data_IF_073434572139
#
_entry.id   IF_073434572139
#
_cell.length_a   1.000
_cell.length_b   1.000
_cell.length_c   1.000
_cell.angle_alpha   90.00
_cell.angle_beta   90.00
_cell.angle_gamma   90.00
#
_symmetry.space_group_name_H-M   'P 1'
#
loop_
_entity.id
_entity.type
_entity.pdbx_description
1 polymer ?
#
# COMPACT_ATOMS: atom_id res chain seq x y z
N UNK A 1 16.04 -35.92 -23.56
CA UNK A 1 14.90 -35.70 -22.98
C UNK A 1 15.04 -35.01 -21.61
N UNK A 2 16.41 -35.34 -20.50
CA UNK A 2 16.22 -34.10 -19.84
C UNK A 2 16.72 -32.59 -19.76
N UNK A 3 17.58 -32.74 -20.67
CA UNK A 3 17.84 -31.52 -21.10
C UNK A 3 16.37 -30.75 -21.76
N UNK A 4 15.59 -31.10 -22.17
CA UNK A 4 14.44 -30.13 -22.82
C UNK A 4 13.54 -30.16 -21.38
N UNK A 5 13.70 -31.13 -20.73
CA UNK A 5 12.54 -30.76 -19.54
C UNK A 5 13.27 -30.14 -18.49
N UNK A 6 14.23 -29.98 -18.33
CA UNK A 6 15.03 -28.47 -17.94
C UNK A 6 14.57 -27.06 -18.66
N UNK A 7 14.89 -27.07 -19.68
CA UNK A 7 14.59 -25.82 -20.45
C UNK A 7 12.82 -25.56 -20.16
N UNK A 8 11.74 -26.05 -20.11
CA UNK A 8 11.20 -26.03 -20.12
C UNK A 8 10.22 -25.60 -19.09
N UNK A 9 11.00 -26.21 -18.08
CA UNK A 9 10.95 -26.05 -16.51
C UNK A 9 11.06 -24.65 -15.95
N UNK A 10 12.90 -24.15 -16.48
CA UNK A 10 13.22 -22.88 -16.68
C UNK A 10 12.36 -21.90 -16.58
N UNK A 11 11.49 -22.01 -18.32
CA UNK A 11 11.20 -20.87 -18.67
C UNK A 11 9.64 -21.19 -18.08
N UNK A 12 8.93 -21.94 -17.79
CA UNK A 12 8.06 -21.53 -16.62
C UNK A 12 8.25 -21.24 -15.38
N UNK A 13 9.11 -21.23 -14.81
CA UNK A 13 9.67 -20.60 -13.17
C UNK A 13 9.88 -19.09 -13.75
N UNK A 14 10.66 -18.41 -14.90
CA UNK A 14 11.15 -17.36 -15.23
C UNK A 14 9.55 -16.66 -15.39
N UNK A 15 9.16 -17.24 -16.43
CA UNK A 15 7.43 -16.54 -16.99
C UNK A 15 6.69 -16.74 -15.95
N UNK A 16 6.42 -17.37 -15.06
CA UNK A 16 5.92 -16.83 -13.78
C UNK A 16 6.26 -16.00 -12.99
N UNK A 17 7.75 -15.71 -12.31
CA UNK A 17 8.11 -14.59 -11.84
C UNK A 17 8.49 -13.23 -12.44
N UNK A 18 8.22 -13.56 -13.62
CA UNK A 18 8.27 -12.29 -14.61
C UNK A 18 7.01 -11.65 -13.88
N UNK A 19 5.62 -12.45 -14.27
CA UNK A 19 4.48 -12.18 -14.32
C UNK A 19 3.62 -11.39 -12.90
N UNK A 20 4.66 -12.13 -11.56
CA UNK A 20 4.36 -12.12 -10.31
C UNK A 20 5.30 -10.42 -10.21
N UNK A 21 6.21 -10.19 -10.63
CA UNK A 21 6.95 -9.08 -10.64
C UNK A 21 6.19 -7.68 -11.19
N UNK A 22 5.45 -8.09 -12.89
CA UNK A 22 4.57 -6.99 -12.98
C UNK A 22 3.44 -6.86 -12.15
N UNK A 23 2.69 -8.09 -11.53
CA UNK A 23 1.89 -7.54 -10.97
C UNK A 23 2.21 -6.79 -9.67
N UNK A 24 3.37 -7.12 -9.31
CA UNK A 24 3.62 -6.22 -7.43
C UNK A 24 4.17 -4.85 -8.58
N UNK A 25 4.62 -5.00 -8.89
CA UNK A 25 5.27 -3.05 -9.81
C UNK A 25 4.13 -2.43 -10.40
N UNK A 26 2.56 -3.10 -10.49
CA UNK A 26 1.36 -2.34 -11.13
C UNK A 26 1.45 -1.68 -10.12
N UNK A 27 0.98 -2.49 -8.78
CA UNK A 27 0.22 -2.57 -7.37
C UNK A 27 0.78 -1.36 -6.71
N UNK A 28 1.86 -1.43 -6.95
CA UNK A 28 3.37 -0.37 -5.87
C UNK A 28 2.90 0.74 -6.74
N UNK A 29 2.94 0.57 -7.67
CA UNK A 29 3.30 2.36 -8.28
C UNK A 29 1.58 3.14 -8.37
N UNK A 30 0.51 2.29 -8.36
CA UNK A 30 -0.74 2.60 -8.11
C UNK A 30 -0.95 3.05 -6.40
N UNK A 31 -0.59 2.40 -5.95
CA UNK A 31 -0.45 3.03 -4.55
C UNK A 31 0.45 4.10 -4.27
N UNK A 32 1.53 4.22 -5.01
CA UNK A 32 2.17 5.18 -4.79
C UNK A 32 1.79 6.77 -5.41
N UNK A 33 0.98 6.44 -6.46
CA UNK A 33 0.08 7.80 -7.34
C UNK A 33 -0.89 7.87 -6.25
N UNK A 34 -2.01 6.80 -5.33
CA UNK A 34 -3.09 7.07 -4.58
C UNK A 34 -2.47 7.73 -3.61
N UNK A 35 -1.09 7.29 -2.73
CA UNK A 35 -1.13 8.03 -1.49
C UNK A 35 -0.73 9.67 -1.57
N UNK A 36 0.00 9.78 -2.92
CA UNK A 36 0.46 11.31 -3.31
C UNK A 36 -1.09 12.16 -3.83
N UNK A 37 -1.89 11.49 -4.25
CA UNK A 37 -3.32 11.96 -4.27
C UNK A 37 -4.07 12.26 -2.80
N UNK A 38 -3.57 11.12 -1.57
CA UNK A 38 -5.09 11.37 -0.95
C UNK A 38 -3.85 12.21 0.31
N UNK A 39 -2.55 12.14 0.40
CA UNK A 39 -1.93 13.12 1.23
C UNK A 39 -2.14 14.69 0.73
N UNK A 40 -2.52 15.00 -0.59
CA UNK A 40 -2.76 16.45 -0.74
C UNK A 40 -4.31 16.66 -0.48
N UNK A 41 -5.44 15.64 -0.22
CA UNK A 41 -6.76 16.02 0.00
C UNK A 41 -7.64 15.94 -1.16
N UNK A 42 -7.07 15.21 -2.48
CA UNK A 42 -7.40 15.48 -3.97
C UNK A 42 -7.85 14.17 -4.05
N UNK A 43 -9.31 14.02 -5.08
CA UNK A 43 -9.82 13.29 -5.39
C UNK A 43 -8.86 12.23 -6.55
N UNK A 44 -9.34 10.75 -6.28
CA UNK A 44 -8.06 9.95 -7.17
C UNK A 44 -8.67 10.44 -8.92
N UNK A 45 -7.42 10.42 -9.36
CA UNK A 45 -7.58 11.62 -10.24
C UNK A 45 -6.77 10.38 -11.46
N UNK A 46 -5.62 9.71 -11.31
CA UNK A 46 -5.36 9.34 -12.47
C UNK A 46 -6.19 7.89 -12.66
N UNK A 47 -5.90 6.93 -13.48
CA UNK A 47 -6.56 5.75 -13.85
C UNK A 47 -5.60 4.73 -12.86
N UNK A 48 -4.82 4.78 -12.40
CA UNK A 48 -3.84 3.84 -11.74
C UNK A 48 -4.43 4.42 -9.83
N UNK A 49 -4.72 5.80 -9.70
CA UNK A 49 -4.78 5.81 -8.52
C UNK A 49 -6.49 5.75 -8.23
N UNK A 50 -7.32 5.63 -9.17
CA UNK A 50 -8.35 5.01 -9.09
C UNK A 50 -8.85 3.70 -9.37
N UNK A 51 -7.75 3.03 -9.45
CA UNK A 51 -7.65 1.34 -9.25
C UNK A 51 -7.23 1.03 -7.95
N UNK A 52 -6.05 1.32 -7.53
CA UNK A 52 -6.17 1.11 -6.30
C UNK A 52 -7.37 1.74 -5.42
N UNK A 53 -7.75 2.62 -5.53
CA UNK A 53 -8.34 3.34 -4.67
C UNK A 53 -10.18 1.80 -4.77
N UNK A 54 -10.52 1.90 -6.06
CA UNK A 54 -11.51 0.53 -6.44
C UNK A 54 -10.39 -0.39 -5.22
N UNK A 55 -9.50 -0.87 -5.74
CA UNK A 55 -8.67 -2.32 -4.78
C UNK A 55 -8.51 -2.15 -3.46
N UNK A 56 -8.68 -1.05 -2.67
CA UNK A 56 -8.89 -0.68 -1.00
C UNK A 56 -10.13 -0.60 -0.75
N UNK A 57 -11.06 -0.51 -0.90
CA UNK A 57 -12.62 -0.04 -0.55
C UNK A 57 -12.79 -0.97 0.10
N UNK A 58 -12.53 -2.38 -0.59
CA UNK A 58 -13.55 -3.64 0.13
C UNK A 58 -12.04 -4.72 0.01
N UNK A 59 -12.47 -5.38 0.81
CA UNK A 59 -11.19 -6.81 0.75
C UNK A 59 -11.72 -8.08 -0.51
N UNK A 60 -13.27 -8.24 -0.89
CA UNK A 60 -14.19 -9.04 -1.89
C UNK A 60 -13.09 -8.23 -3.30
N UNK A 61 -12.71 -6.65 -3.16
CA UNK A 61 -11.58 -6.35 -4.48
C UNK A 61 -10.77 -6.78 -4.65
N UNK A 62 -9.90 -6.62 -3.69
CA UNK A 62 -8.58 -7.53 -3.46
C UNK A 62 -8.42 -8.65 -3.87
N UNK A 63 -9.54 -9.10 -3.38
CA UNK A 63 -10.32 -11.12 -3.79
C UNK A 63 -10.25 -11.28 -5.39
N UNK A 64 -11.04 -10.60 -6.02
CA UNK A 64 -10.99 -10.26 -7.41
C UNK A 64 -10.37 -10.14 -7.95
N UNK A 65 -9.69 -9.21 -7.82
CA UNK A 65 -8.28 -9.06 -8.52
C UNK A 65 -7.19 -9.86 -8.41
N UNK A 66 -6.87 -10.24 -7.14
CA UNK A 66 -6.52 -12.05 -6.82
C UNK A 66 -6.49 -13.14 -7.75
N UNK A 67 -7.70 -13.16 -7.68
CA UNK A 67 -8.21 -14.49 -8.77
C UNK A 67 -8.38 -14.01 -10.30
N UNK A 68 -8.35 -12.71 -10.93
CA UNK A 68 -7.53 -12.23 -12.62
C UNK A 68 -6.76 -12.53 -12.69
N UNK A 69 -5.61 -12.59 -11.43
CA UNK A 69 -4.10 -12.54 -12.06
C UNK A 69 -3.77 -13.99 -12.20
N UNK A 70 -4.32 -15.15 -11.16
CA UNK A 70 -4.48 -15.90 -10.59
C UNK A 70 -5.13 -16.84 -12.53
N UNK A 71 -6.19 -16.52 -12.84
CA UNK A 71 -6.85 -16.95 -14.09
C UNK A 71 -5.35 -16.58 -15.16
N UNK A 72 -4.94 -15.81 -15.44
CA UNK A 72 -4.40 -14.89 -16.26
C UNK A 72 -2.94 -16.02 -15.79
N UNK A 73 -2.45 -16.12 -14.60
CA UNK A 73 -1.04 -16.69 -14.71
C UNK A 73 -1.31 -17.66 -15.12
N UNK A 74 -1.75 -19.09 -14.79
CA UNK A 74 -2.65 -20.51 -15.36
C UNK A 74 -2.32 -20.42 -16.50
N UNK A 75 -3.33 -19.68 -17.17
CA UNK A 75 -3.56 -19.28 -18.71
C UNK A 75 -2.24 -19.34 -19.59
N UNK A 76 -1.35 -18.10 -18.90
CA UNK A 76 -0.41 -17.77 -19.82
C UNK A 76 0.85 -19.18 -19.13
N UNK A 77 0.71 -19.50 -18.44
CA UNK A 77 1.72 -21.00 -18.56
C UNK A 77 1.09 -22.06 -19.34
N UNK A 78 -0.26 -22.36 -19.19
CA UNK A 78 -0.58 -23.43 -20.04
C UNK A 78 -0.54 -23.43 -21.33
N UNK A 79 -0.84 -22.25 -21.80
CA UNK A 79 -0.65 -21.30 -23.61
C UNK A 79 0.96 -21.64 -23.67
N UNK A 80 1.38 -20.81 -22.79
CA UNK A 80 2.92 -20.74 -23.65
C UNK A 80 3.87 -22.00 -23.34
N UNK A 81 3.68 -22.92 -22.39
CA UNK A 81 4.37 -24.34 -22.53
C UNK A 81 4.08 -25.11 -23.66
N UNK A 82 2.73 -25.33 -23.65
CA UNK A 82 2.11 -25.93 -24.86
C UNK A 82 2.29 -25.64 -26.14
N UNK A 83 2.53 -24.24 -26.76
CA UNK A 83 2.62 -23.42 -27.61
C UNK A 83 4.38 -23.65 -28.09
N UNK A 84 5.06 -23.87 -26.80
CA UNK A 84 6.74 -23.83 -27.34
C UNK A 84 7.15 -25.86 -26.75
N UNK A 85 6.57 -26.08 -26.39
CA UNK A 85 7.09 -27.84 -26.30
C UNK A 85 5.94 -28.96 -26.09
N UNK A 86 4.77 -28.73 -26.51
CA UNK A 86 3.84 -29.68 -26.44
C UNK A 86 3.20 -29.99 -25.25
N UNK A 87 1.85 -30.45 -25.22
CA UNK A 87 1.30 -30.98 -24.16
C UNK A 87 1.50 -32.16 -23.06
N UNK A 88 2.49 -32.82 -23.61
CA UNK A 88 3.18 -33.95 -23.16
C UNK A 88 4.72 -33.72 -22.24
N UNK A 89 4.95 -32.59 -22.38
CA UNK A 89 5.91 -31.58 -21.83
C UNK A 89 5.34 -31.17 -20.50
N UNK A 90 4.48 -30.09 -20.78
CA UNK A 90 3.44 -29.55 -19.83
C UNK A 90 3.66 -29.90 -18.65
N UNK A 91 2.50 -31.59 -18.93
CA UNK A 91 1.76 -32.67 -18.26
C UNK A 91 3.01 -33.57 -17.19
N UNK A 92 4.58 -33.37 -18.00
CA UNK A 92 5.54 -33.83 -16.90
C UNK A 92 5.96 -32.51 -16.34
N UNK A 93 6.07 -31.04 -16.09
CA UNK A 93 6.65 -30.50 -15.73
C UNK A 93 4.98 -29.96 -14.41
N UNK A 94 3.75 -30.76 -14.47
CA UNK A 94 2.74 -30.80 -13.67
C UNK A 94 3.01 -29.92 -12.48
N UNK A 95 3.81 -30.73 -11.78
CA UNK A 95 4.35 -30.09 -10.03
C UNK A 95 5.33 -28.87 -10.09
N UNK A 96 5.97 -28.66 -11.14
CA UNK A 96 6.39 -27.10 -11.04
C UNK A 96 5.31 -26.35 -11.25
N UNK A 97 4.25 -26.34 -12.28
CA UNK A 97 3.13 -25.42 -12.32
C UNK A 97 2.71 -25.29 -11.56
N UNK A 98 2.36 -26.31 -10.65
CA UNK A 98 1.44 -26.31 -9.18
C UNK A 98 2.32 -25.46 -8.12
N UNK A 99 3.26 -25.84 -8.44
CA UNK A 99 4.09 -25.02 -7.33
C UNK A 99 4.13 -23.47 -7.00
N UNK A 100 4.63 -23.15 -8.50
CA UNK A 100 4.22 -21.71 -9.07
C UNK A 100 3.32 -21.09 -8.56
N UNK A 101 1.84 -21.81 -8.84
CA UNK A 101 0.76 -21.54 -8.59
C UNK A 101 0.28 -21.52 -7.30
N UNK A 102 1.17 -22.29 -6.30
CA UNK A 102 0.50 -22.22 -4.93
C UNK A 102 1.64 -20.96 -4.58
N UNK A 103 2.68 -20.73 -4.94
CA UNK A 103 3.36 -19.47 -4.16
C UNK A 103 2.78 -18.13 -4.55
N UNK A 104 2.47 -18.31 -5.91
CA UNK A 104 1.51 -17.15 -6.73
C UNK A 104 0.23 -16.51 -5.61
N UNK A 105 -0.76 -17.86 -5.22
CA UNK A 105 -1.39 -18.16 -4.42
C UNK A 105 -1.59 -17.21 -2.87
N UNK A 106 -0.49 -17.76 -2.86
CA UNK A 106 0.13 -17.36 -1.09
C UNK A 106 0.11 -15.93 -1.32
N UNK A 107 1.18 -15.16 -2.27
CA UNK A 107 1.35 -13.95 -2.68
C UNK A 107 -0.09 -13.35 -2.56
N UNK A 108 -0.99 -13.83 -3.55
CA UNK A 108 -2.31 -12.70 -3.52
C UNK A 108 -2.78 -13.09 -2.10
N UNK A 109 -3.16 -14.24 -1.36
CA UNK A 109 -3.52 -14.08 -0.19
C UNK A 109 -3.16 -13.00 0.92
N UNK A 110 -1.56 -12.91 0.87
CA UNK A 110 -0.96 -12.03 1.83
C UNK A 110 -1.32 -10.40 1.17
N UNK A 111 -1.57 -10.25 -0.15
CA UNK A 111 -1.96 -8.81 -0.63
C UNK A 111 -2.94 -8.35 -0.35
N UNK A 112 -4.33 -9.43 -0.03
CA UNK A 112 -5.92 -9.37 0.03
C UNK A 112 -5.85 -9.22 1.74
N UNK A 113 -4.90 -9.98 2.46
CA UNK A 113 -4.59 -9.62 3.90
C UNK A 113 -4.39 -7.99 4.24
N UNK A 114 -3.78 -7.33 3.64
CA UNK A 114 -3.22 -6.17 3.95
C UNK A 114 -3.75 -5.67 3.54
N UNK A 115 -4.69 -5.70 2.29
CA UNK A 115 -6.04 -4.74 2.18
C UNK A 115 -7.17 -4.74 3.36
N UNK A 116 -7.18 -5.99 3.58
CA UNK A 116 -8.40 -6.22 4.72
C UNK A 116 -7.90 -5.39 6.05
N UNK A 117 -6.55 -5.29 6.91
CA UNK A 117 -6.01 -4.89 7.70
C UNK A 117 -6.28 -3.62 7.91
N UNK A 118 -6.01 -2.80 6.83
CA UNK A 118 -6.46 -1.29 6.43
C UNK A 118 -8.09 -1.11 6.31
N UNK A 119 -8.74 -2.07 5.72
CA UNK A 119 -10.19 -1.72 5.51
C UNK A 119 -10.76 -1.74 7.56
N UNK A 120 -10.41 -2.24 8.16
CA UNK A 120 -10.84 -2.95 9.12
C UNK A 120 -10.27 -1.53 9.87
N UNK A 121 -8.62 -1.01 9.72
CA UNK A 121 -8.44 -0.08 10.55
C UNK A 121 -9.28 1.26 10.36
N UNK A 122 -10.12 1.64 8.93
CA UNK A 122 -10.84 2.44 8.72
C UNK A 122 -12.02 2.24 9.53
N UNK A 123 -12.81 0.89 9.14
CA UNK A 123 -13.84 0.56 10.77
C UNK A 123 -13.90 1.65 11.66
N UNK A 124 -12.41 0.94 12.24
CA UNK A 124 -12.54 1.04 14.04
C UNK A 124 -12.04 2.83 14.41
N UNK A 125 -11.88 3.63 13.09
CA UNK A 125 -11.60 4.63 12.76
C UNK A 125 -13.23 5.73 12.95
N UNK A 126 -13.81 5.00 12.12
CA UNK A 126 -15.11 5.51 11.80
C UNK A 126 -16.26 5.29 12.79
N UNK A 127 -15.74 4.03 13.87
CA UNK A 127 -16.65 3.67 14.86
C UNK A 127 -15.92 3.99 15.94
N UNK A 128 -14.72 4.92 16.18
CA UNK A 128 -14.24 5.64 17.63
C UNK A 128 -14.90 7.21 17.43
N UNK A 129 -14.86 7.33 16.30
CA UNK A 129 -15.00 8.97 16.12
C UNK A 129 -16.81 9.19 15.61
N UNK A 130 -17.28 8.29 15.50
CA UNK A 130 -18.97 8.22 15.17
C UNK A 130 -19.84 7.83 16.41
N UNK A 131 -19.03 7.23 17.26
CA UNK A 131 -19.97 7.57 18.77
C UNK A 131 -19.48 8.17 19.68
N UNK A 132 -18.09 9.33 19.27
CA UNK A 132 -17.93 10.22 20.28
C UNK A 132 -18.68 11.41 19.94
N UNK A 133 -18.86 12.15 21.54
CA UNK A 133 -19.50 13.45 21.22
C UNK A 133 -18.66 14.66 20.58
N UNK A 134 -17.27 14.56 21.19
CA UNK A 134 -16.10 15.27 20.55
C UNK A 134 -15.66 14.24 19.44
N UNK A 135 -16.14 14.32 18.35
CA UNK A 135 -15.18 13.87 17.07
C UNK A 135 -14.40 14.49 16.88
N UNK A 136 -13.60 16.03 17.14
CA UNK A 136 -12.12 16.63 17.39
C UNK A 136 -11.08 15.85 18.03
N UNK A 137 -11.74 15.87 19.65
CA UNK A 137 -10.57 15.58 20.55
C UNK A 137 -10.77 14.19 20.48
N UNK A 138 -10.83 13.42 20.12
CA UNK A 138 -10.29 12.29 19.74
C UNK A 138 -9.73 11.65 18.70
N UNK A 139 -10.20 12.45 17.68
CA UNK A 139 -9.26 12.77 16.36
C UNK A 139 -8.25 12.91 16.38
N UNK A 140 -7.86 14.15 17.21
CA UNK A 140 -6.81 15.08 17.30
C UNK A 140 -5.81 13.91 18.41
N UNK A 141 -5.96 13.16 19.24
CA UNK A 141 -5.21 12.55 20.23
C UNK A 141 -4.86 11.07 19.07
N UNK A 142 -5.81 10.63 17.85
CA UNK A 142 -5.30 9.50 17.26
C UNK A 142 -4.10 10.48 16.53
N UNK A 143 -4.61 11.33 15.85
CA UNK A 143 -2.98 11.50 15.21
C UNK A 143 -1.99 11.88 15.81
N UNK A 144 -2.14 12.72 17.12
CA UNK A 144 -0.87 13.04 18.12
C UNK A 144 -0.09 11.94 18.41
N UNK A 145 -1.30 10.76 18.66
CA UNK A 145 -0.76 9.24 19.35
C UNK A 145 0.53 8.81 17.78
N UNK A 146 -0.21 8.90 16.38
CA UNK A 146 0.49 8.63 15.26
C UNK A 146 1.56 9.30 15.17
N UNK A 147 1.50 10.49 15.81
CA UNK A 147 3.00 11.50 15.14
C UNK A 147 3.97 11.41 16.83
N UNK A 148 3.34 10.65 17.93
CA UNK A 148 4.58 10.30 19.01
C UNK A 148 4.74 9.14 18.57
N UNK A 149 5.06 8.31 17.72
CA UNK A 149 4.82 7.05 17.07
C UNK A 149 6.31 7.22 16.07
N UNK A 150 6.24 8.28 15.92
CA UNK A 150 7.50 9.09 14.95
C UNK A 150 7.48 8.04 13.38
N UNK A 151 8.74 7.65 12.60
CA UNK A 151 8.42 6.76 11.89
C UNK A 151 8.01 5.43 12.02
N UNK A 152 8.17 5.10 13.06
CA UNK A 152 7.36 3.61 13.51
C UNK A 152 6.12 3.62 14.05
N UNK A 153 5.71 4.52 13.65
CA UNK A 153 3.79 5.19 13.28
C UNK A 153 3.35 3.83 12.21
N UNK A 154 2.18 3.95 12.87
CA UNK A 154 1.24 3.12 12.01
C UNK A 154 0.89 3.50 10.62
N UNK A 155 1.92 3.22 9.34
CA UNK A 155 1.59 3.37 8.04
C UNK A 155 0.19 3.00 7.57
N UNK A 156 -0.27 2.12 7.97
CA UNK A 156 -1.88 1.71 7.48
C UNK A 156 -2.94 2.45 8.20
N UNK A 157 -2.63 2.93 9.77
CA UNK A 157 -3.45 3.90 9.99
C UNK A 157 -3.38 5.37 9.62
N UNK A 158 -2.29 5.78 9.43
CA UNK A 158 -2.09 6.86 8.37
C UNK A 158 -2.82 6.82 7.09
N UNK A 159 -2.65 5.62 6.57
CA UNK A 159 -3.16 5.37 5.19
C UNK A 159 -4.85 5.50 5.16
N UNK A 160 -5.61 5.10 6.54
CA UNK A 160 -6.82 5.46 6.79
C UNK A 160 -7.08 6.56 7.24
N UNK A 161 -6.76 7.15 8.03
CA UNK A 161 -6.99 8.58 8.15
C UNK A 161 -7.04 9.63 6.62
N UNK A 162 -5.56 9.70 6.01
CA UNK A 162 -5.89 10.58 4.95
C UNK A 162 -6.80 9.98 3.94
N UNK A 163 -7.47 8.88 3.83
CA UNK A 163 -8.53 8.43 2.98
C UNK A 163 -10.18 8.73 3.64
N UNK A 164 -9.93 8.36 4.93
CA UNK A 164 -11.29 9.02 5.54
C UNK A 164 -11.74 10.52 5.56
N UNK A 165 -10.12 11.10 5.27
CA UNK A 165 -10.31 12.57 5.19
C UNK A 165 -11.24 13.16 3.53
N UNK A 166 -10.98 12.58 2.77
CA UNK A 166 -11.71 12.47 1.46
C UNK A 166 -13.23 12.27 1.69
N UNK A 167 -14.08 11.87 2.73
CA UNK A 167 -15.64 11.64 2.65
C UNK A 167 -16.02 13.17 2.82
N UNK A 168 -17.56 13.16 1.80
CA UNK A 168 -17.91 14.18 2.03
C UNK A 168 -18.49 14.28 3.58
N UNK A 169 -18.44 13.66 4.70
CA UNK A 169 -19.13 13.52 5.54
C UNK A 169 -18.79 14.58 7.41
N UNK A 170 -19.03 14.70 7.89
CA UNK A 170 -18.65 15.37 9.14
C UNK A 170 -17.33 14.64 9.89
N UNK A 171 -17.47 13.03 9.45
CA UNK A 171 -16.32 12.53 10.62
C UNK A 171 -14.94 12.85 9.27
N UNK A 172 -15.33 12.90 8.06
CA UNK A 172 -14.02 13.50 6.92
C UNK A 172 -13.90 14.55 6.80
N UNK A 173 -14.59 15.69 7.08
CA UNK A 173 -14.21 16.81 7.18
C UNK A 173 -13.71 17.26 8.80
N UNK A 174 -13.51 16.49 9.53
CA UNK A 174 -12.97 16.74 11.43
C UNK A 174 -12.10 16.02 10.90
N UNK A 175 -11.72 15.14 10.77
CA UNK A 175 -10.45 14.38 9.83
C UNK A 175 -9.24 15.22 9.20
N UNK A 176 -10.01 15.60 8.22
CA UNK A 176 -9.20 16.56 7.43
C UNK A 176 -8.48 17.71 8.20
N UNK A 177 -9.55 18.38 9.08
CA UNK A 177 -9.33 19.85 9.57
C UNK A 177 -8.03 19.78 10.77
N UNK A 178 -8.10 18.69 11.47
CA UNK A 178 -7.22 18.16 12.59
C UNK A 178 -5.80 17.80 11.59
N UNK A 179 -6.25 17.33 10.64
CA UNK A 179 -4.73 16.50 9.57
C UNK A 179 -4.20 18.21 9.37
N UNK A 180 -4.66 18.65 8.82
CA UNK A 180 -3.81 20.13 8.41
C UNK A 180 -3.61 21.30 9.43
N UNK A 181 -4.59 20.80 10.74
CA UNK A 181 -4.22 22.00 11.80
C UNK A 181 -2.56 21.21 12.18
N UNK A 182 -2.46 19.86 12.42
CA UNK A 182 -1.60 19.16 13.45
C UNK A 182 -0.08 19.20 12.46
N UNK A 183 -0.95 19.06 11.12
CA UNK A 183 0.10 19.27 9.75
C UNK A 183 1.20 20.56 10.21
N UNK A 184 0.30 21.74 10.11
CA UNK A 184 0.90 23.47 10.45
C UNK A 184 1.52 23.54 11.75
N UNK A 185 0.96 22.73 12.76
CA UNK A 185 1.84 22.97 14.13
C UNK A 185 3.16 22.09 14.01
N UNK A 186 3.24 21.25 13.49
CA UNK A 186 4.50 20.27 12.73
C UNK A 186 5.82 21.41 12.50
N UNK A 187 5.26 21.81 11.24
CA UNK A 187 5.71 22.79 9.85
C UNK A 187 6.33 23.70 10.90
N UNK A 188 5.80 24.24 12.14
CA UNK A 188 6.29 25.17 12.56
C UNK A 188 7.57 24.81 13.48
N UNK A 189 7.44 23.68 14.27
CA UNK A 189 8.04 23.08 15.94
C UNK A 189 9.08 22.61 14.77
N UNK A 190 9.34 22.22 13.57
CA UNK A 190 10.44 21.98 12.70
C UNK A 190 11.07 23.28 12.60
N UNK A 191 10.58 24.53 11.91
CA UNK A 191 11.17 25.57 11.47
C UNK A 191 11.46 26.21 12.69
N UNK A 192 11.08 26.45 13.82
CA UNK A 192 11.61 26.68 14.84
C UNK A 192 12.72 25.84 15.43
N UNK A 193 12.78 24.76 15.38
CA UNK A 193 14.29 24.16 16.01
C UNK A 193 15.26 24.33 15.12
N UNK A 194 15.06 24.25 13.49
CA UNK A 194 15.91 24.57 12.55
C UNK A 194 16.56 25.85 12.65
N UNK A 195 16.14 26.75 13.17
CA UNK A 195 16.31 28.73 13.52
C UNK A 195 17.02 28.28 14.65
N UNK A 196 16.78 28.24 16.11
CA UNK A 196 17.46 28.07 17.09
C UNK A 196 18.91 26.94 17.12
N UNK A 197 18.91 26.16 16.11
CA UNK A 197 20.22 25.21 15.89
C UNK A 197 20.99 25.97 15.21
N UNK A 198 20.32 27.23 14.23
CA UNK A 198 21.71 28.08 13.52
C UNK A 198 22.15 28.95 14.35
N UNK A 199 21.31 29.52 15.57
CA UNK A 199 21.76 30.47 16.09
C UNK A 199 22.86 30.47 17.18
N UNK A 200 22.83 28.97 17.63
CA UNK A 200 24.01 28.56 18.43
C UNK A 200 25.22 28.12 17.79
N UNK A 201 26.02 28.74 16.13
CA UNK A 201 26.65 28.60 15.81
C UNK A 201 27.55 30.06 15.69
N UNK A 202 27.05 31.06 16.19
CA UNK A 202 27.80 32.44 16.22
C UNK A 202 28.40 32.95 17.85
N UNK A 203 28.46 32.38 18.73
CA UNK A 203 28.13 32.93 20.21
C UNK A 203 29.67 31.70 20.71
N UNK A 204 31.06 32.89 19.80
CA UNK A 204 32.26 32.50 20.98
C UNK A 204 32.30 33.16 21.94
N UNK A 205 33.21 32.91 23.13
CA UNK A 205 33.08 34.13 24.07
C UNK A 205 34.51 34.92 23.62
N UNK A 206 33.93 36.01 23.55
CA UNK A 206 35.00 37.37 23.04
C UNK A 206 36.02 37.18 24.44
N UNK A 207 36.62 37.11 25.30
CA UNK A 207 37.56 37.34 25.80
C UNK A 207 39.07 38.17 25.76
N UNK A 208 38.39 39.61 25.76
CA UNK A 208 39.73 40.60 25.45
C UNK A 208 40.98 40.33 26.87
N UNK A 209 41.95 40.75 27.29
CA UNK A 209 42.22 41.90 26.53
C UNK A 209 43.59 41.18 25.54
#
# INVERSE_FOLDING_TARGET
>A
MQSLLNMASFTIILHGLLLQTMWLFVGRRARDKYLGDIMSFRSPSSSLSRYYHWRVSSFQNALIEGSVFMIILIGSIILLTTTLYGFELMMSSSFIVFFIVFLSFISVMQHAWRVREVVDSQARIVASVGYSKDKIGVTREMVENLYLQGPMGDGRTWFALFRLAQRPDVIGWTIRDVLIETGKKEDTSFRRSNADSSSLSGSGPGIGP
#
